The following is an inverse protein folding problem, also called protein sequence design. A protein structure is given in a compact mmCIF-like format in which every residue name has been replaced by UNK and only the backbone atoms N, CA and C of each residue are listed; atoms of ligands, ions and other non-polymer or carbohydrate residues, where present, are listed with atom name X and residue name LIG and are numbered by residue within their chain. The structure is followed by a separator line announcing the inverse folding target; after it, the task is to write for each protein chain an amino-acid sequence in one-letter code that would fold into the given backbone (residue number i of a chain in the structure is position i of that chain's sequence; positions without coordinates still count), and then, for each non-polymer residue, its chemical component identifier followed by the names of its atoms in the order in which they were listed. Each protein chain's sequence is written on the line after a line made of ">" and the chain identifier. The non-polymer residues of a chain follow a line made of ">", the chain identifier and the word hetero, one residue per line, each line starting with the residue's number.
data_IF_297848135577
#
_entry.id   IF_297848135577
#
_cell.length_a   1.000
_cell.length_b   1.000
_cell.length_c   1.000
_cell.angle_alpha   90.00
_cell.angle_beta   90.00
_cell.angle_gamma   90.00
#
_symmetry.space_group_name_H-M   'P 1'
#
loop_
_entity.id
_entity.type
_entity.pdbx_description
1 polymer ?
#
# COMPACT_ATOMS: atom_id res chain seq x y z
N UNK A 1 18.09 50.16 -81.71
CA UNK A 1 16.61 49.63 -81.63
C UNK A 1 16.65 48.50 -80.74
N UNK A 2 16.00 48.88 -79.21
CA UNK A 2 16.26 48.20 -78.52
C UNK A 2 14.95 46.75 -78.60
N UNK A 3 15.72 45.74 -77.42
CA UNK A 3 14.60 44.45 -77.32
C UNK A 3 15.58 43.91 -76.34
N UNK A 4 15.71 44.25 -75.07
CA UNK A 4 16.18 43.34 -74.17
C UNK A 4 15.05 42.22 -73.39
N UNK A 5 15.73 41.22 -73.41
CA UNK A 5 14.94 39.84 -73.47
C UNK A 5 15.27 39.69 -72.11
N UNK A 6 13.78 39.84 -70.79
CA UNK A 6 13.99 39.42 -69.25
C UNK A 6 14.29 38.23 -69.18
N UNK A 7 15.36 37.40 -68.62
CA UNK A 7 15.45 36.30 -68.07
C UNK A 7 14.85 35.78 -66.72
N UNK A 8 14.15 34.51 -66.88
CA UNK A 8 13.46 34.05 -66.16
C UNK A 8 14.00 33.51 -64.56
N UNK A 9 13.95 34.45 -63.78
CA UNK A 9 14.24 34.37 -62.54
C UNK A 9 12.89 32.99 -61.74
N UNK A 10 13.57 31.70 -61.53
CA UNK A 10 12.42 30.67 -61.40
C UNK A 10 12.66 30.56 -59.91
N UNK A 11 11.34 30.71 -59.24
CA UNK A 11 10.72 30.78 -57.93
C UNK A 11 11.57 29.34 -57.07
N UNK A 12 12.42 29.37 -56.35
CA UNK A 12 13.03 28.46 -55.65
C UNK A 12 12.76 28.36 -54.21
N UNK A 13 11.19 29.13 -53.52
CA UNK A 13 11.42 29.57 -53.02
C UNK A 13 9.88 28.33 -52.15
N UNK A 14 9.31 27.34 -53.07
CA UNK A 14 8.55 26.60 -52.07
C UNK A 14 8.98 25.32 -51.65
N UNK A 15 9.92 24.94 -51.60
CA UNK A 15 11.13 23.19 -51.12
C UNK A 15 11.64 24.16 -49.66
N UNK A 16 11.67 24.95 -49.56
CA UNK A 16 12.66 25.15 -47.99
C UNK A 16 11.29 25.64 -46.85
N UNK A 17 10.17 25.70 -47.24
CA UNK A 17 8.36 25.77 -46.44
C UNK A 17 8.51 24.50 -45.93
N UNK A 18 8.39 23.35 -47.07
CA UNK A 18 8.51 22.30 -46.41
C UNK A 18 9.18 21.25 -46.06
N UNK A 19 10.30 21.76 -45.65
CA UNK A 19 11.66 21.08 -44.82
C UNK A 19 11.59 21.84 -43.80
N UNK A 20 11.31 23.19 -43.68
CA UNK A 20 10.91 24.07 -42.42
C UNK A 20 10.11 23.40 -41.57
N UNK A 21 8.85 23.14 -42.34
CA UNK A 21 8.02 22.47 -41.89
C UNK A 21 7.98 21.23 -40.99
N UNK A 22 8.54 20.03 -42.13
CA UNK A 22 9.18 18.34 -41.41
C UNK A 22 9.69 19.01 -40.34
N UNK A 23 10.48 19.86 -40.14
CA UNK A 23 11.76 19.64 -38.96
C UNK A 23 11.02 20.15 -37.77
N UNK A 24 10.25 21.27 -38.11
CA UNK A 24 9.24 21.51 -36.67
C UNK A 24 8.60 20.38 -35.92
N UNK A 25 7.78 19.77 -37.17
CA UNK A 25 6.83 18.67 -37.04
C UNK A 25 8.14 17.31 -36.34
N UNK A 26 9.06 17.02 -36.79
CA UNK A 26 10.33 16.14 -35.97
C UNK A 26 10.90 16.52 -34.94
N UNK A 27 10.93 18.20 -34.65
CA UNK A 27 11.24 18.74 -33.08
C UNK A 27 10.10 18.33 -32.24
N UNK A 28 8.59 18.48 -32.89
CA UNK A 28 7.41 18.13 -32.07
C UNK A 28 7.53 16.94 -31.66
N UNK A 29 7.47 15.78 -32.65
CA UNK A 29 7.12 14.48 -32.32
C UNK A 29 8.36 13.78 -31.13
N UNK A 30 9.54 14.89 -31.28
CA UNK A 30 11.12 14.19 -30.45
C UNK A 30 10.21 15.01 -28.86
N UNK A 31 9.93 15.92 -29.35
CA UNK A 31 9.64 16.62 -27.79
C UNK A 31 8.20 16.11 -27.04
N UNK A 32 7.66 15.78 -27.57
CA UNK A 32 6.05 14.60 -27.22
C UNK A 32 6.78 13.44 -26.49
N UNK A 33 7.79 12.71 -26.89
CA UNK A 33 8.20 11.71 -26.18
C UNK A 33 8.98 11.98 -24.74
N UNK A 34 9.69 13.02 -24.18
CA UNK A 34 10.00 13.70 -23.10
C UNK A 34 9.09 13.57 -22.25
N UNK A 35 7.85 13.58 -22.33
CA UNK A 35 6.63 13.77 -21.34
C UNK A 35 5.98 12.43 -21.13
N UNK A 36 6.03 11.47 -21.80
CA UNK A 36 5.40 10.31 -21.42
C UNK A 36 5.60 9.50 -20.17
N UNK A 37 7.23 9.32 -19.66
CA UNK A 37 7.23 8.39 -18.34
C UNK A 37 6.73 8.90 -17.14
N UNK A 38 6.56 10.54 -17.14
CA UNK A 38 6.37 11.57 -15.97
C UNK A 38 4.84 11.09 -15.71
N UNK A 39 3.68 10.86 -17.17
CA UNK A 39 2.57 10.09 -16.82
C UNK A 39 1.70 9.46 -15.97
N UNK A 40 2.42 8.39 -16.39
CA UNK A 40 2.79 6.81 -15.77
C UNK A 40 3.09 6.71 -14.54
N UNK A 41 4.25 7.50 -14.19
CA UNK A 41 4.41 8.06 -12.14
C UNK A 41 3.17 8.34 -12.13
N UNK A 42 2.53 9.37 -12.30
CA UNK A 42 1.35 10.08 -11.74
C UNK A 42 0.84 8.92 -11.79
N UNK A 43 0.27 8.27 -12.60
CA UNK A 43 -1.25 7.47 -12.81
C UNK A 43 -1.00 6.62 -11.91
N UNK A 44 0.09 5.97 -11.99
CA UNK A 44 0.70 5.00 -10.55
C UNK A 44 0.51 5.57 -9.10
N UNK A 45 1.04 6.34 -9.05
CA UNK A 45 1.16 7.56 -7.95
C UNK A 45 -0.29 7.72 -7.05
N UNK A 46 -0.81 7.51 -8.13
CA UNK A 46 -2.83 7.71 -7.79
C UNK A 46 -3.22 6.80 -7.65
N UNK A 47 -3.09 5.40 -7.87
CA UNK A 47 -3.43 4.55 -7.66
C UNK A 47 -2.66 3.63 -6.36
N UNK A 48 -1.87 4.32 -5.86
CA UNK A 48 -0.96 3.80 -4.81
C UNK A 48 -1.78 4.64 -3.31
N UNK A 49 -1.99 5.72 -4.02
CA UNK A 49 -2.71 6.97 -2.58
C UNK A 49 -4.10 6.32 -2.56
N UNK A 50 -4.78 6.00 -3.43
CA UNK A 50 -6.13 5.61 -3.51
C UNK A 50 -6.31 4.14 -2.96
N UNK A 51 -5.36 3.24 -3.23
CA UNK A 51 -5.20 1.52 -2.73
C UNK A 51 -4.79 1.76 -1.40
N UNK A 52 -3.87 3.05 -0.82
CA UNK A 52 -3.52 2.84 0.73
C UNK A 52 -5.24 3.53 1.54
N UNK A 53 -5.61 4.69 0.93
CA UNK A 53 -7.17 5.49 1.17
C UNK A 53 -8.05 4.10 1.34
N UNK A 54 -8.18 2.84 0.48
CA UNK A 54 -9.18 1.96 0.43
C UNK A 54 -8.78 0.97 1.52
N UNK A 55 -7.35 0.73 1.50
CA UNK A 55 -7.10 -0.61 2.38
C UNK A 55 -6.88 0.05 3.86
N UNK A 56 -7.00 1.07 4.00
CA UNK A 56 -7.02 2.10 5.45
C UNK A 56 -8.73 1.76 5.71
N UNK A 57 -9.39 2.24 5.20
CA UNK A 57 -10.78 2.21 5.37
C UNK A 57 -11.42 0.85 5.45
N UNK A 58 -10.93 -0.46 4.59
CA UNK A 58 -10.69 -2.02 5.21
C UNK A 58 -10.37 -2.09 6.85
N UNK A 59 -9.55 -1.73 6.84
CA UNK A 59 -8.96 -1.75 8.23
C UNK A 59 -9.67 -1.13 9.42
N UNK A 60 -10.43 -0.23 9.28
CA UNK A 60 -11.22 0.49 9.95
C UNK A 60 -12.53 -0.15 9.94
N UNK A 61 -12.74 -0.79 9.30
CA UNK A 61 -14.03 -1.73 8.85
C UNK A 61 -13.70 -3.02 9.47
N UNK A 62 -12.97 -3.50 9.74
CA UNK A 62 -12.05 -4.74 10.39
C UNK A 62 -12.43 -4.45 11.92
N UNK A 63 -11.92 -3.57 12.52
CA UNK A 63 -11.92 -2.51 13.55
C UNK A 63 -13.18 -2.83 14.64
N UNK A 64 -13.73 -1.84 13.73
CA UNK A 64 -15.44 -1.75 13.87
C UNK A 64 -16.49 -3.61 13.72
N UNK A 65 -15.97 -4.45 12.95
CA UNK A 65 -16.65 -5.85 13.05
C UNK A 65 -15.92 -6.38 14.64
N UNK A 66 -15.13 -6.43 14.51
CA UNK A 66 -13.98 -6.69 15.77
C UNK A 66 -15.08 -6.33 17.08
N UNK A 67 -14.74 -4.96 17.34
CA UNK A 67 -15.05 -4.35 18.30
C UNK A 67 -16.86 -4.40 18.75
N UNK A 68 -17.41 -4.98 17.44
CA UNK A 68 -19.14 -5.18 17.42
C UNK A 68 -18.97 -6.75 18.13
N UNK A 69 -18.30 -7.47 17.48
CA UNK A 69 -17.82 -8.77 18.11
C UNK A 69 -17.69 -8.97 19.19
N UNK A 70 -17.53 -8.16 20.26
CA UNK A 70 -16.39 -7.98 21.72
C UNK A 70 -14.96 -8.96 21.40
N UNK A 71 -14.31 -8.50 20.25
CA UNK A 71 -13.20 -9.59 19.24
C UNK A 71 -13.66 -10.74 19.56
N UNK A 72 -14.64 -11.75 19.75
CA UNK A 72 -14.52 -12.88 19.70
C UNK A 72 -14.60 -13.18 17.83
N UNK A 73 -15.06 -12.73 17.41
CA UNK A 73 -15.10 -12.62 15.47
C UNK A 73 -14.71 -12.14 14.50
N UNK A 74 -13.70 -12.62 14.03
CA UNK A 74 -13.48 -11.93 12.26
C UNK A 74 -13.90 -12.35 11.74
N UNK A 75 -13.89 -11.25 10.59
CA UNK A 75 -14.36 -11.59 9.19
C UNK A 75 -13.80 -12.50 8.29
N UNK A 76 -14.85 -13.11 7.80
CA UNK A 76 -14.39 -14.05 6.86
C UNK A 76 -14.04 -14.34 5.37
N UNK A 77 -15.12 -13.27 5.28
CA UNK A 77 -14.22 -12.38 3.94
C UNK A 77 -14.98 -10.89 3.73
N UNK A 78 -14.52 -10.44 2.35
CA UNK A 78 -15.19 -8.78 2.79
C UNK A 78 -16.32 -8.66 2.30
N UNK A 79 -16.93 -9.37 1.91
CA UNK A 79 -18.40 -9.50 2.18
C UNK A 79 -19.19 -9.59 3.04
N UNK A 80 -18.45 -9.65 4.39
CA UNK A 80 -19.25 -9.56 5.79
C UNK A 80 -19.23 -7.98 6.09
N UNK A 81 -17.89 -7.09 5.79
CA UNK A 81 -17.70 -6.12 5.64
C UNK A 81 -18.95 -4.72 4.82
N UNK A 82 -19.18 -5.38 3.80
CA UNK A 82 -20.00 -5.34 2.87
C UNK A 82 -21.08 -4.47 3.32
N UNK A 83 -21.75 -6.29 3.77
CA UNK A 83 -23.24 -6.41 4.54
C UNK A 83 -23.48 -5.16 5.53
N UNK A 84 -22.68 -5.01 6.45
CA UNK A 84 -22.61 -4.23 7.65
C UNK A 84 -22.97 -5.24 8.78
N UNK A 85 -22.67 -3.84 10.05
CA UNK A 85 -23.31 -4.45 11.50
C UNK A 85 -24.68 -4.29 11.79
N UNK A 86 -25.31 -5.33 12.01
CA UNK A 86 -26.30 -5.33 12.42
C UNK A 86 -26.64 -4.54 13.92
N UNK A 87 -27.92 -3.56 13.53
CA UNK A 87 -28.08 -2.21 14.66
C UNK A 87 -30.00 -2.10 14.54
N UNK A 88 -29.86 -3.38 15.43
CA UNK A 88 -31.61 -3.37 15.71
C UNK A 88 -32.36 -3.67 14.54
N UNK A 89 -32.97 -3.73 13.75
CA UNK A 89 -33.61 -3.73 12.78
C UNK A 89 -32.91 -3.74 11.52
N UNK A 90 -31.81 -2.61 11.21
CA UNK A 90 -31.17 -2.37 10.13
C UNK A 90 -29.91 -2.81 10.53
N UNK A 91 -28.99 -2.85 9.62
CA UNK A 91 -27.82 -3.31 9.07
C UNK A 91 -26.72 -1.36 8.41
N UNK A 92 -26.05 -1.28 9.94
CA UNK A 92 -25.27 -0.36 9.36
C UNK A 92 -23.96 -0.42 8.60
N UNK A 93 -23.53 0.07 7.27
CA UNK A 93 -22.36 0.02 6.13
C UNK A 93 -21.62 0.49 7.31
N UNK A 94 -20.24 -0.38 7.05
CA UNK A 94 -18.86 -0.47 7.95
C UNK A 94 -17.92 -0.18 6.46
N UNK A 95 -18.30 -0.59 5.37
CA UNK A 95 -17.13 -0.45 4.84
C UNK A 95 -17.94 0.44 3.03
N UNK A 96 -17.00 0.84 2.47
CA UNK A 96 -17.76 1.50 1.21
C UNK A 96 -17.60 0.81 0.26
N UNK A 97 -18.72 0.40 -0.64
CA UNK A 97 -18.32 -0.76 -2.02
C UNK A 97 -16.59 -0.23 -2.31
N UNK A 98 -16.31 0.80 -2.83
CA UNK A 98 -14.90 1.47 -4.13
C UNK A 98 -13.95 0.12 -3.02
N UNK A 99 -14.34 0.44 -1.68
CA UNK A 99 -12.93 0.39 -0.68
C UNK A 99 -12.68 -1.50 -1.07
N UNK A 100 -13.92 -2.12 -1.42
CA UNK A 100 -13.46 -3.74 -1.28
C UNK A 100 -12.61 -4.00 -2.64
N UNK A 101 -12.20 -2.68 -3.83
CA UNK A 101 -11.63 -3.43 -4.65
C UNK A 101 -10.61 -2.68 -4.39
N UNK A 102 -9.24 -3.41 -5.04
CA UNK A 102 -7.76 -3.19 -4.90
C UNK A 102 -7.52 -2.25 -6.25
N UNK A 103 -7.25 -0.81 -6.44
CA UNK A 103 -6.85 -0.38 -7.69
C UNK A 103 -5.17 -0.87 -8.54
N UNK A 104 -4.23 -1.89 -7.66
CA UNK A 104 -3.29 -2.19 -7.82
C UNK A 104 -3.26 -3.49 -8.38
N UNK A 105 -4.25 -4.31 -8.07
CA UNK A 105 -4.71 -5.72 -8.77
C UNK A 105 -5.22 -5.68 -10.13
N UNK A 106 -4.70 -6.70 -10.56
CA UNK A 106 -5.55 -7.30 -12.09
C UNK A 106 -6.95 -7.00 -11.78
N UNK A 107 -6.95 -8.56 -10.82
CA UNK A 107 -7.95 -8.96 -10.79
C UNK A 107 -9.52 -7.65 -9.50
N UNK A 108 -8.75 -7.04 -9.26
CA UNK A 108 -9.46 -5.82 -8.24
C UNK A 108 -9.21 -6.55 -6.99
N UNK A 109 -8.74 -7.85 -6.67
CA UNK A 109 -8.69 -8.03 -5.47
C UNK A 109 -7.74 -8.05 -3.99
N UNK A 110 -8.47 -7.88 -3.23
CA UNK A 110 -7.42 -7.88 -2.27
C UNK A 110 -6.89 -9.09 -1.39
N UNK A 111 -5.60 -9.36 -1.09
CA UNK A 111 -5.47 -10.64 -0.31
C UNK A 111 -5.85 -10.28 0.98
N UNK A 112 -6.29 -11.57 1.59
CA UNK A 112 -6.54 -11.15 3.18
C UNK A 112 -5.63 -12.08 3.98
N UNK A 113 -5.46 -11.39 4.54
CA UNK A 113 -4.08 -11.53 5.72
C UNK A 113 -4.68 -12.10 7.30
N UNK A 114 -4.16 -13.13 7.57
CA UNK A 114 -4.63 -14.25 8.63
C UNK A 114 -4.04 -13.42 9.97
N UNK A 115 -4.64 -13.65 11.31
CA UNK A 115 -3.88 -13.46 12.32
C UNK A 115 -2.71 -14.60 12.61
N UNK A 116 -1.87 -15.09 11.64
CA UNK A 116 -0.83 -15.08 11.70
C UNK A 116 0.65 -14.94 12.88
N UNK A 117 0.96 -14.97 13.92
CA UNK A 117 2.14 -14.57 14.22
C UNK A 117 2.87 -14.34 13.87
N UNK A 118 3.46 -14.91 12.51
CA UNK A 118 4.94 -14.72 11.92
C UNK A 118 4.60 -13.43 10.90
N UNK A 119 3.42 -13.80 10.26
CA UNK A 119 3.11 -12.37 9.26
C UNK A 119 3.13 -10.79 10.41
N UNK A 120 2.06 -11.10 10.93
CA UNK A 120 2.00 -9.85 11.89
C UNK A 120 3.24 -9.16 12.96
N UNK A 121 3.62 -10.52 13.11
CA UNK A 121 5.51 -10.39 14.11
C UNK A 121 6.18 -9.47 13.05
N UNK A 122 6.26 -10.04 11.42
CA UNK A 122 7.49 -9.32 10.87
C UNK A 122 6.36 -7.75 10.44
N UNK A 123 5.04 -7.84 9.85
CA UNK A 123 4.94 -6.17 10.06
C UNK A 123 5.02 -5.37 11.51
N UNK A 124 4.74 -6.16 12.58
CA UNK A 124 5.23 -5.31 14.01
C UNK A 124 6.62 -4.77 13.86
N UNK A 125 7.36 -5.54 13.80
CA UNK A 125 8.91 -5.24 13.47
C UNK A 125 9.35 -4.04 12.39
N UNK A 126 8.58 -3.56 11.37
CA UNK A 126 8.48 -3.44 10.19
C UNK A 126 8.12 -1.71 10.48
N UNK A 127 6.87 -1.97 11.41
CA UNK A 127 6.50 -0.31 11.94
C UNK A 127 6.91 -0.15 13.23
N UNK A 128 7.25 -1.05 13.95
CA UNK A 128 8.37 -0.02 15.11
C UNK A 128 9.53 0.25 14.71
N UNK A 129 10.46 -0.62 13.56
CA UNK A 129 11.80 0.35 12.87
C UNK A 129 11.38 1.55 12.52
N UNK A 130 10.23 1.95 12.21
CA UNK A 130 9.53 2.93 10.93
C UNK A 130 9.24 4.33 11.89
N UNK A 131 8.77 3.50 13.07
CA UNK A 131 8.64 4.85 14.34
C UNK A 131 10.06 5.06 15.36
N UNK A 132 10.86 4.94 15.17
CA UNK A 132 12.14 5.02 15.85
C UNK A 132 12.10 4.27 16.89
N UNK A 133 12.00 2.62 16.61
CA UNK A 133 12.27 1.57 17.83
C UNK A 133 10.80 1.58 18.61
N UNK A 134 9.30 2.08 18.54
CA UNK A 134 7.93 2.21 19.18
C UNK A 134 6.97 1.60 18.14
N UNK A 135 6.68 0.75 18.96
CA UNK A 135 5.72 0.03 18.48
C UNK A 135 4.35 0.74 19.14
N UNK A 136 2.91 1.38 17.87
CA UNK A 136 2.10 2.08 18.82
C UNK A 136 1.42 0.91 19.41
N UNK A 137 0.59 1.59 20.12
CA UNK A 137 -0.47 0.95 20.91
C UNK A 137 -1.46 0.00 20.06
N UNK A 138 -2.33 -0.79 19.90
CA UNK A 138 -3.89 -1.00 19.41
C UNK A 138 -4.79 -0.36 19.63
N UNK A 139 -5.79 0.40 18.78
CA UNK A 139 -6.63 1.64 18.65
C UNK A 139 -8.01 0.48 20.09
N UNK A 140 -8.04 -0.71 19.72
CA UNK A 140 -8.72 -1.33 21.10
C UNK A 140 -8.45 -2.32 21.62
N UNK A 141 -8.85 -2.28 23.10
CA UNK A 141 -8.43 -3.45 23.95
C UNK A 141 -8.50 -4.80 23.61
N UNK A 142 -9.93 -4.74 22.72
CA UNK A 142 -10.26 -6.18 21.73
C UNK A 142 -9.41 -6.42 20.71
N UNK A 143 -8.49 -5.94 19.88
CA UNK A 143 -7.52 -6.34 19.37
C UNK A 143 -6.14 -7.14 20.27
N UNK A 144 -5.92 -6.87 21.22
CA UNK A 144 -4.89 -7.54 21.76
C UNK A 144 -4.80 -8.85 21.79
N UNK A 145 -6.13 -9.47 21.94
CA UNK A 145 -6.02 -10.96 22.18
C UNK A 145 -5.35 -11.63 20.63
N UNK A 146 -5.43 -10.67 19.64
CA UNK A 146 -4.68 -11.27 18.20
C UNK A 146 -3.47 -10.43 18.69
N UNK A 147 -2.85 -9.87 18.90
CA UNK A 147 -1.31 -9.28 19.01
C UNK A 147 -0.13 -10.09 20.23
N UNK A 148 -1.04 -10.64 21.11
CA UNK A 148 -0.53 -11.55 22.85
C UNK A 148 0.55 -12.06 22.41
N UNK A 149 0.59 -13.40 20.95
CA UNK A 149 1.96 -14.12 20.79
C UNK A 149 2.79 -13.55 19.76
N UNK A 150 2.55 -11.94 19.60
CA UNK A 150 3.77 -10.94 19.35
C UNK A 150 4.72 -10.47 20.14
N UNK A 151 4.32 -9.90 21.18
CA UNK A 151 5.20 -9.62 22.07
C UNK A 151 6.03 -11.09 23.22
N UNK A 152 5.82 -12.03 22.62
CA UNK A 152 6.47 -12.88 23.31
C UNK A 152 7.44 -13.11 22.55
N UNK A 153 7.55 -13.52 20.92
CA UNK A 153 8.01 -13.66 20.06
C UNK A 153 9.16 -12.71 19.78
N UNK A 154 8.67 -11.29 19.92
CA UNK A 154 9.55 -9.75 19.71
C UNK A 154 10.76 -10.06 20.98
N UNK A 155 10.90 -10.64 22.18
CA UNK A 155 11.59 -10.89 23.01
C UNK A 155 12.54 -12.01 23.35
N UNK A 156 11.97 -13.32 22.56
CA UNK A 156 12.26 -14.90 22.59
C UNK A 156 13.23 -14.44 21.14
N UNK A 157 14.74 -13.80 21.16
CA UNK A 157 14.97 -13.94 20.02
C UNK A 157 15.84 -15.03 19.11
N UNK A 158 15.25 -15.48 18.11
CA UNK A 158 15.79 -16.14 16.81
C UNK A 158 15.21 -14.63 15.81
N UNK A 159 16.20 -14.33 15.97
CA UNK A 159 16.37 -13.63 14.70
C UNK A 159 16.52 -14.09 13.59
N UNK A 160 15.51 -15.17 13.45
CA UNK A 160 15.28 -15.55 12.19
C UNK A 160 14.95 -14.06 11.21
N UNK A 161 15.89 -14.13 10.23
CA UNK A 161 15.74 -13.01 9.41
C UNK A 161 14.45 -13.52 8.09
N UNK A 162 13.17 -12.67 8.93
CA UNK A 162 12.33 -12.64 7.68
C UNK A 162 12.80 -11.98 6.83
N UNK A 163 13.45 -11.99 5.54
CA UNK A 163 13.64 -11.32 4.68
C UNK A 163 13.03 -10.30 4.33
N UNK A 164 13.07 -8.96 4.38
CA UNK A 164 11.91 -7.81 4.70
C UNK A 164 10.99 -7.88 2.99
N UNK A 165 11.77 -8.88 2.34
CA UNK A 165 11.27 -9.11 1.09
C UNK A 165 10.73 -10.14 0.60
N UNK A 166 10.39 -11.25 1.45
CA UNK A 166 9.82 -12.40 1.38
C UNK A 166 7.93 -11.91 0.72
N UNK A 167 7.31 -12.62 -0.01
CA UNK A 167 5.81 -12.23 -0.48
C UNK A 167 5.44 -13.48 0.51
N UNK A 168 4.70 -12.74 1.09
CA UNK A 168 3.32 -13.66 2.11
C UNK A 168 2.48 -14.71 0.91
N UNK A 169 2.89 -15.68 1.93
CA UNK A 169 1.79 -16.46 0.81
C UNK A 169 0.33 -16.28 0.13
N UNK A 170 -0.03 -16.41 -1.06
CA UNK A 170 -1.53 -15.52 -1.38
C UNK A 170 -2.04 -16.42 -0.77
N UNK A 171 -2.94 -16.36 0.54
CA UNK A 171 -4.14 -17.24 1.11
C UNK A 171 -5.47 -16.36 0.86
N UNK A 172 -6.05 -16.61 -0.74
CA UNK A 172 -7.53 -16.03 -0.87
C UNK A 172 -9.07 -16.91 -0.51
N UNK A 173 -8.77 -17.97 0.12
CA UNK A 173 -9.37 -18.71 0.94
C UNK A 173 -10.34 -17.68 2.28
N UNK A 174 -11.58 -18.23 1.92
CA UNK A 174 -12.44 -17.52 2.75
C UNK A 174 -11.99 -18.11 4.66
N UNK A 175 -11.56 -17.18 5.32
CA UNK A 175 -11.13 -17.72 6.47
C UNK A 175 -10.55 -16.28 7.53
N UNK A 176 -11.08 -16.44 8.26
CA UNK A 176 -11.28 -15.79 9.27
C UNK A 176 -9.39 -14.16 8.75
N UNK A 177 -9.62 -13.10 8.93
CA UNK A 177 -8.43 -12.23 8.69
C UNK A 177 -8.80 -10.71 9.78
N UNK A 178 -7.34 -10.75 9.86
CA UNK A 178 -6.83 -9.24 10.60
C UNK A 178 -6.64 -8.26 9.46
N UNK A 179 -6.58 -8.19 8.47
CA UNK A 179 -5.73 -7.34 7.64
C UNK A 179 -6.22 -7.67 5.84
N UNK A 180 -6.01 -6.30 5.44
CA UNK A 180 -5.74 -6.71 3.75
C UNK A 180 -4.46 -6.04 3.21
N UNK A 181 -3.74 -6.86 1.87
CA UNK A 181 -3.01 -6.40 1.48
C UNK A 181 -3.31 -6.09 -0.07
N UNK A 182 -2.35 -5.55 -1.06
CA UNK A 182 -2.36 -5.78 -2.47
C UNK A 182 -1.89 -7.39 -2.90
N UNK A 183 -2.45 -7.85 -3.87
CA UNK A 183 -2.06 -8.72 -4.86
C UNK A 183 -0.79 -8.37 -5.55
N UNK A 184 -0.46 -7.10 -6.32
CA UNK A 184 0.15 -6.56 -6.54
C UNK A 184 1.92 -6.52 -6.36
N UNK A 185 2.92 -7.40 -6.97
CA UNK A 185 4.04 -7.41 -6.81
C UNK A 185 5.09 -6.22 -7.03
N UNK A 186 4.80 -5.65 -7.61
CA UNK A 186 5.17 -4.46 -7.89
C UNK A 186 5.87 -3.39 -7.18
N UNK A 187 7.09 -2.91 -7.35
CA UNK A 187 7.99 -1.46 -6.44
C UNK A 187 7.00 -0.68 -6.75
N UNK A 188 6.87 -0.03 -5.97
CA UNK A 188 5.91 1.07 -5.07
C UNK A 188 6.44 2.47 -5.28
N UNK A 189 6.07 3.66 -6.04
CA UNK A 189 6.86 4.78 -6.05
C UNK A 189 6.12 5.22 -4.42
N UNK A 190 5.23 5.44 -4.32
CA UNK A 190 5.18 5.91 -2.44
C UNK A 190 5.84 4.69 -1.38
N UNK A 191 5.37 4.63 -0.25
CA UNK A 191 6.50 3.90 0.67
C UNK A 191 5.00 3.83 1.94
N UNK A 192 4.89 2.81 2.32
CA UNK A 192 4.02 2.54 3.65
C UNK A 192 4.34 2.04 4.32
N UNK A 193 5.14 2.67 5.64
CA UNK A 193 6.02 2.43 6.99
C UNK A 193 7.15 1.94 6.68
N UNK A 194 7.92 2.78 5.38
CA UNK A 194 9.31 2.54 4.83
C UNK A 194 8.64 1.02 3.82
N UNK A 195 8.13 0.85 3.62
CA UNK A 195 7.94 -0.47 2.58
C UNK A 195 7.48 0.05 0.93
N UNK A 196 8.46 -0.42 0.27
CA UNK A 196 8.52 -0.53 -1.03
C UNK A 196 7.89 -0.81 -2.38
N UNK A 197 7.13 -2.34 -1.51
CA UNK A 197 6.62 -2.78 -2.19
C UNK A 197 4.51 -3.27 -2.46
N UNK A 198 4.06 -3.29 -3.17
CA UNK A 198 2.26 -3.41 -2.95
C UNK A 198 2.33 -4.50 -2.60
N UNK A 199 2.40 -5.55 -2.33
CA UNK A 199 2.45 -7.35 -1.74
C UNK A 199 2.35 -6.73 0.10
N UNK A 200 4.02 -6.26 0.44
CA UNK A 200 3.83 -6.04 1.58
C UNK A 200 3.40 -4.83 2.53
N UNK A 201 2.67 -4.20 1.69
CA UNK A 201 1.29 -2.82 2.65
C UNK A 201 -0.02 -3.56 2.92
N UNK A 202 0.28 -3.62 4.26
CA UNK A 202 -0.50 -4.62 4.91
C UNK A 202 -1.20 -3.53 6.04
N UNK A 203 -2.71 -3.40 5.21
CA UNK A 203 -3.50 -2.76 5.84
C UNK A 203 -4.53 -3.65 6.80
N UNK A 204 -4.19 -3.49 8.49
CA UNK A 204 -4.79 -3.99 9.36
C UNK A 204 -4.98 -2.73 10.49
N UNK A 205 -5.79 -3.10 11.32
CA UNK A 205 -6.39 -2.29 12.40
C UNK A 205 -5.43 -1.85 13.58
N UNK A 206 -4.31 -2.70 13.66
CA UNK A 206 -3.59 -3.25 14.66
C UNK A 206 -2.37 -2.04 14.57
N UNK A 207 -1.61 -2.53 15.57
CA UNK A 207 -0.55 -0.69 16.17
C UNK A 207 -0.91 0.77 15.22
N UNK A 208 -1.83 0.58 15.63
CA UNK A 208 -2.58 2.05 14.66
C UNK A 208 -2.85 3.56 15.83
N UNK A 209 -2.77 2.64 17.45
CA UNK A 209 -3.31 3.47 18.33
C UNK A 209 -2.56 4.72 18.66
N UNK A 210 -3.05 5.78 19.53
CA UNK A 210 -1.89 7.12 19.91
C UNK A 210 -1.10 6.98 21.05
N UNK A 211 -0.82 6.03 21.23
CA UNK A 211 0.27 5.73 22.17
C UNK A 211 1.08 4.49 22.14
N UNK A 212 2.17 4.22 22.68
CA UNK A 212 3.05 3.48 22.19
C UNK A 212 3.33 2.02 23.38
N UNK A 213 3.32 0.99 22.52
CA UNK A 213 3.31 0.23 23.76
C UNK A 213 5.01 -0.14 23.82
N UNK A 214 5.62 0.14 24.78
CA UNK A 214 6.80 -0.56 25.50
C UNK A 214 7.45 -1.71 25.18
N UNK A 215 8.12 -2.14 24.59
CA UNK A 215 7.97 -3.66 24.52
C UNK A 215 8.99 -3.77 25.57
N UNK A 216 9.20 -4.37 26.64
CA UNK A 216 9.62 -4.24 27.61
C UNK A 216 11.35 -5.11 27.28
N UNK A 217 12.35 -4.58 27.51
CA UNK A 217 13.41 -4.58 27.92
C UNK A 217 13.96 -4.49 29.01
N UNK A 218 13.62 -5.88 29.67
CA UNK A 218 14.26 -6.50 30.85
C UNK A 218 15.31 -6.66 30.40
N UNK A 219 16.12 -6.02 30.56
CA UNK A 219 17.69 -6.30 30.80
C UNK A 219 17.74 -6.84 32.66
N UNK A 220 17.47 -7.53 33.07
CA UNK A 220 18.04 -8.27 34.56
C UNK A 220 19.67 -8.16 34.46
N UNK A 221 19.83 -6.44 35.18
CA UNK A 221 20.91 -6.97 35.48
C UNK A 221 20.92 -7.38 37.09
N UNK A 222 21.55 -9.06 36.70
CA UNK A 222 21.89 -10.22 37.69
C UNK A 222 23.34 -10.04 36.92
N UNK A 223 24.12 -9.25 37.95
CA UNK A 223 25.30 -9.34 38.53
C UNK A 223 25.97 -8.33 40.30
N UNK A 224 26.61 -8.91 40.91
CA UNK A 224 27.16 -8.53 42.02
C UNK A 224 26.55 -8.03 43.35
N UNK A 225 26.00 -9.12 43.82
CA UNK A 225 26.56 -9.25 45.38
C UNK A 225 26.75 -10.67 45.45
N UNK A 226 28.25 -10.79 45.90
CA UNK A 226 29.00 -11.78 46.11
C UNK A 226 29.76 -11.19 47.28
N UNK A 227 29.66 -11.85 49.04
CA UNK A 227 29.67 -11.43 50.03
C UNK A 227 31.27 -11.33 50.18
#
# INVERSE_FOLDING_TARGET
>A
MATANPDHMRNGESGMTLVAVMAIMVLFAVALLAVAPSVQIEVQREKELESIRRGEEIAEAIKLYIDHHRGTKLPESIDDLLEGLPQGTKKRMILRPSAATDPLSEDGKWRLIKADPQIISAFAKRVQAYNNGLLPNNPSRLLDRYSIQLLVNLNTGTEDEIDPNEDFDVTTSNQPFIGVASQSRGKSVLAYYGIERHSNWIFTPMFRGTGTTVVGTTKRETDRRVP
#
